data_IF_826717360394
#
_entry.id   IF_826717360394
#
_cell.length_a   1.000
_cell.length_b   1.000
_cell.length_c   1.000
_cell.angle_alpha   90.00
_cell.angle_beta   90.00
_cell.angle_gamma   90.00
#
_symmetry.space_group_name_H-M   'P 1'
#
loop_
_entity.id
_entity.type
_entity.pdbx_description
1 polymer ?
#
# COMPACT_ATOMS: atom_id res chain seq x y z
N UNK A 1 25.93 15.63 17.68
CA UNK A 1 25.48 14.76 17.96
C UNK A 1 23.78 14.72 18.59
N UNK A 2 23.87 14.80 20.06
CA UNK A 2 22.73 14.88 20.30
C UNK A 2 21.51 15.15 20.00
N UNK A 3 21.38 16.51 18.69
CA UNK A 3 20.21 17.20 18.87
C UNK A 3 19.86 16.57 17.51
N UNK A 4 20.46 15.56 16.75
CA UNK A 4 20.24 14.52 15.55
C UNK A 4 19.39 13.63 16.23
N UNK A 5 19.72 13.05 17.05
CA UNK A 5 19.14 11.85 18.27
C UNK A 5 17.81 12.16 18.60
N UNK A 6 17.91 13.88 19.08
CA UNK A 6 16.98 13.66 19.93
C UNK A 6 15.02 13.93 18.69
N UNK A 7 15.69 14.77 17.06
CA UNK A 7 15.13 14.61 16.16
C UNK A 7 14.48 13.43 15.67
N UNK A 8 15.39 12.26 15.59
CA UNK A 8 15.07 10.86 15.06
C UNK A 8 13.98 9.98 15.84
N UNK A 9 14.32 10.32 17.87
CA UNK A 9 13.43 9.56 19.00
C UNK A 9 12.21 10.39 18.38
N UNK A 10 11.84 11.97 18.60
CA UNK A 10 10.74 12.39 18.36
C UNK A 10 9.59 12.08 17.25
N UNK A 11 10.71 11.80 15.68
CA UNK A 11 9.71 11.09 14.74
C UNK A 11 9.04 9.61 14.73
N UNK A 12 9.77 8.63 15.44
CA UNK A 12 9.63 7.94 15.85
C UNK A 12 8.23 7.99 16.98
N UNK A 13 8.12 8.58 17.53
CA UNK A 13 7.48 8.84 18.56
C UNK A 13 5.88 8.98 18.02
N UNK A 14 6.13 10.04 17.13
CA UNK A 14 5.33 10.44 16.32
C UNK A 14 4.42 9.49 15.58
N UNK A 15 5.10 8.65 14.64
CA UNK A 15 4.91 7.43 13.72
C UNK A 15 4.02 6.41 15.01
N UNK A 16 4.62 6.34 16.11
CA UNK A 16 4.32 5.10 16.83
C UNK A 16 2.77 5.40 17.27
N UNK A 17 2.50 6.71 17.58
CA UNK A 17 1.32 7.61 17.87
C UNK A 17 0.08 7.18 16.79
N UNK A 18 0.83 7.72 15.77
CA UNK A 18 -0.28 8.04 14.50
C UNK A 18 -0.83 6.25 14.13
N UNK A 19 0.56 5.36 14.76
CA UNK A 19 0.15 3.86 14.32
C UNK A 19 -1.07 3.21 15.71
N UNK A 20 -0.60 3.95 16.65
CA UNK A 20 -1.75 3.16 18.00
C UNK A 20 -3.59 4.05 17.34
N UNK A 21 -3.60 4.98 17.35
CA UNK A 21 -5.15 5.87 16.87
C UNK A 21 -5.38 5.01 15.46
N UNK A 22 -4.40 4.79 14.42
CA UNK A 22 -5.14 3.61 13.34
C UNK A 22 -5.98 2.80 13.82
N UNK A 23 -4.93 1.88 14.78
CA UNK A 23 -5.43 0.35 15.54
C UNK A 23 -6.51 0.77 16.12
N UNK A 24 -6.68 1.61 16.58
CA UNK A 24 -8.38 2.10 17.71
C UNK A 24 -9.23 2.25 16.34
N UNK A 25 -9.08 3.29 15.43
CA UNK A 25 -10.39 3.07 13.94
C UNK A 25 -10.48 1.89 13.10
N UNK A 26 -9.43 1.14 12.83
CA UNK A 26 -9.59 0.13 12.84
C UNK A 26 -10.54 -1.20 13.75
N UNK A 27 -10.49 -0.72 15.00
CA UNK A 27 -11.54 -1.92 15.55
C UNK A 27 -12.43 -1.67 15.63
N UNK A 28 -12.86 -0.23 16.00
CA UNK A 28 -13.68 0.63 15.86
C UNK A 28 -14.72 0.58 14.28
N UNK A 29 -13.97 0.51 13.34
CA UNK A 29 -14.90 -0.07 12.04
C UNK A 29 -15.23 -1.47 11.84
N UNK A 30 -14.38 -2.12 12.73
CA UNK A 30 -14.86 -3.67 12.57
C UNK A 30 -16.16 -3.67 13.80
N UNK A 31 -16.20 -2.96 14.98
CA UNK A 31 -17.33 -3.49 15.62
C UNK A 31 -18.55 -2.58 15.10
N UNK A 32 -18.81 -1.33 13.80
CA UNK A 32 -19.96 -0.42 13.38
C UNK A 32 -20.24 -1.60 12.23
N UNK A 33 -19.03 -2.23 11.49
CA UNK A 33 -19.17 -3.22 10.56
C UNK A 33 -20.34 -4.36 10.64
N UNK A 34 -19.75 -4.84 11.97
CA UNK A 34 -20.95 -6.15 12.75
C UNK A 34 -22.07 -5.53 13.06
N UNK A 35 -22.05 -4.22 13.56
CA UNK A 35 -23.58 -3.69 13.67
C UNK A 35 -24.44 -3.60 12.22
N UNK A 36 -23.39 -3.07 11.49
CA UNK A 36 -24.16 -2.86 9.92
C UNK A 36 -25.03 -4.23 9.53
N UNK A 37 -24.44 -5.42 9.88
CA UNK A 37 -24.56 -7.01 9.20
C UNK A 37 -25.88 -7.12 9.74
N UNK A 38 -25.82 -6.92 11.38
CA UNK A 38 -26.39 -7.54 12.29
C UNK A 38 -28.08 -6.30 11.72
N UNK A 39 -27.96 -4.97 12.11
CA UNK A 39 -29.19 -4.29 11.45
C UNK A 39 -29.64 -5.08 9.72
N UNK A 40 -28.92 -5.48 9.17
CA UNK A 40 -29.17 -6.05 7.86
C UNK A 40 -29.66 -7.18 8.18
N UNK A 41 -29.32 -8.08 8.67
CA UNK A 41 -29.99 -9.47 8.97
C UNK A 41 -31.11 -9.50 9.93
N UNK A 42 -31.50 -8.41 10.58
CA UNK A 42 -32.74 -8.14 10.90
C UNK A 42 -34.48 -7.57 10.36
N UNK A 43 -33.56 -6.43 9.16
CA UNK A 43 -34.51 -5.94 8.55
C UNK A 43 -34.56 -7.12 7.30
N UNK A 44 -34.25 -8.28 6.75
CA UNK A 44 -34.45 -9.66 6.23
C UNK A 44 -35.09 -10.05 6.52
N UNK A 45 -35.24 -10.03 8.09
CA UNK A 45 -36.32 -11.11 8.45
C UNK A 45 -38.00 -10.09 8.96
N UNK A 46 -37.82 -8.99 8.92
CA UNK A 46 -39.18 -8.33 8.78
C UNK A 46 -40.01 -7.76 7.26
N UNK A 47 -39.40 -8.67 6.63
CA UNK A 47 -39.91 -8.87 5.21
C UNK A 47 -40.92 -9.77 5.25
N UNK A 48 -41.59 -9.44 5.77
CA UNK A 48 -42.98 -10.35 6.01
C UNK A 48 -43.74 -10.69 4.26
N UNK A 49 -43.87 -11.93 3.85
CA UNK A 49 -44.51 -12.25 2.64
C UNK A 49 -46.43 -11.56 2.54
N UNK A 50 -46.18 -10.66 1.64
CA UNK A 50 -47.36 -9.94 0.84
C UNK A 50 -47.82 -11.42 -0.59
N UNK A 51 -48.11 -12.11 -0.30
CA UNK A 51 -49.21 -12.86 -1.58
C UNK A 51 -50.13 -12.23 -1.59
N UNK A 52 -50.03 -12.01 -2.69
CA UNK A 52 -51.12 -11.42 -3.32
C UNK A 52 -51.85 -12.26 -3.88
N UNK A 53 -52.86 -13.33 -3.74
CA UNK A 53 -53.62 -14.21 -4.84
C UNK A 53 -54.86 -12.89 -5.35
N UNK A 54 -55.38 -13.04 -6.27
CA UNK A 54 -56.18 -12.71 -6.90
C UNK A 54 -57.33 -13.48 -8.33
N UNK A 55 -57.97 -14.10 -7.98
CA UNK A 55 -58.98 -13.96 -9.07
C UNK A 55 -60.27 -14.97 -8.31
N UNK A 56 -61.29 -14.71 -8.04
CA UNK A 56 -62.66 -15.60 -7.86
C UNK A 56 -63.11 -16.12 -8.85
N UNK A 57 -63.63 -17.11 -8.49
CA UNK A 57 -65.00 -17.40 -8.92
C UNK A 57 -65.58 -18.65 -8.47
N UNK A 58 -67.00 -18.49 -8.41
CA UNK A 58 -68.52 -19.72 -8.34
C UNK A 58 -68.82 -19.84 -7.13
N UNK A 59 -69.68 -19.30 -6.40
CA UNK A 59 -71.23 -20.02 -6.47
C UNK A 59 -71.29 -21.26 -5.56
N UNK A 60 -72.68 -20.90 -4.22
CA UNK A 60 -73.32 -21.96 -3.50
C UNK A 60 -72.29 -22.96 -2.66
N UNK A 61 -72.85 -23.56 -1.24
CA UNK A 61 -74.40 -23.56 -1.06
C UNK A 61 -73.95 -23.51 0.51
N UNK A 62 -75.36 -23.69 1.51
CA UNK A 62 -75.58 -23.51 2.99
C UNK A 62 -74.87 -24.39 3.24
N UNK A 63 -74.50 -24.84 5.23
CA UNK A 63 -74.16 -25.60 5.93
C UNK A 63 -73.45 -25.31 7.07
N UNK A 64 -74.13 -24.76 8.19
CA UNK A 64 -73.88 -25.79 9.57
C UNK A 64 -72.51 -25.47 9.99
N UNK A 65 -72.15 -25.03 11.41
CA UNK A 65 -71.98 -25.87 12.69
C UNK A 65 -70.54 -25.64 13.16
N UNK A 66 -71.06 -25.37 14.81
CA UNK A 66 -69.95 -25.46 15.80
C UNK A 66 -68.81 -24.46 16.24
N UNK A 67 -69.01 -24.01 17.00
CA UNK A 67 -68.12 -23.90 18.52
C UNK A 67 -67.32 -24.26 18.65
N UNK A 68 -66.45 -23.07 19.09
CA UNK A 68 -65.54 -23.42 20.68
C UNK A 68 -64.51 -22.44 20.78
N UNK A 69 -64.76 -21.17 21.93
CA UNK A 69 -64.34 -20.64 22.79
C UNK A 69 -62.91 -20.17 22.61
N UNK A 70 -62.57 -18.83 22.94
CA UNK A 70 -61.95 -18.64 24.00
C UNK A 70 -61.60 -17.05 24.10
N UNK A 71 -62.13 -15.94 24.79
CA UNK A 71 -62.04 -14.90 24.94
C UNK A 71 -60.56 -14.37 25.01
N UNK A 72 -59.66 -14.26 24.33
CA UNK A 72 -58.58 -13.01 25.38
C UNK A 72 -58.69 -11.51 24.52
N UNK A 73 -59.29 -10.59 25.86
CA UNK A 73 -58.69 -9.78 25.43
C UNK A 73 -57.96 -8.52 24.43
N UNK A 74 -57.54 -9.04 23.18
CA UNK A 74 -56.80 -7.99 22.53
C UNK A 74 -57.11 -6.87 23.08
N UNK A 75 -56.20 -5.87 23.92
CA UNK A 75 -56.60 -4.62 23.68
C UNK A 75 -55.91 -3.46 22.10
N UNK A 76 -57.04 -4.14 21.29
CA UNK A 76 -55.94 -3.95 19.94
C UNK A 76 -56.75 -2.67 19.66
N UNK A 77 -54.45 -1.57 20.26
CA UNK A 77 -54.76 -0.51 19.55
C UNK A 77 -54.40 -0.13 18.21
N UNK A 78 -56.15 0.61 17.99
CA UNK A 78 -56.54 0.82 16.60
C UNK A 78 -55.48 1.74 16.59
N UNK A 79 -54.69 1.28 15.54
CA UNK A 79 -53.77 2.27 14.94
C UNK A 79 -55.05 2.36 13.22
N UNK A 80 -55.30 3.94 13.87
CA UNK A 80 -56.05 4.16 12.69
C UNK A 80 -54.79 4.52 11.57
N UNK A 81 -55.66 4.06 10.34
CA UNK A 81 -54.71 4.29 8.92
C UNK A 81 -53.60 6.00 8.53
N UNK A 82 -54.28 6.24 9.22
CA UNK A 82 -54.14 7.70 9.21
C UNK A 82 -52.68 8.23 10.26
N UNK A 83 -52.78 7.79 11.06
CA UNK A 83 -51.59 8.30 12.10
C UNK A 83 -49.85 7.58 11.17
N UNK A 84 -50.17 6.86 10.46
CA UNK A 84 -49.14 6.62 9.36
C UNK A 84 -48.22 7.61 8.11
N UNK A 85 -49.61 8.47 8.27
CA UNK A 85 -49.53 9.76 6.94
C UNK A 85 -48.42 10.96 7.11
N UNK A 86 -48.61 11.05 8.48
CA UNK A 86 -47.52 12.57 9.24
C UNK A 86 -46.08 12.08 9.12
N UNK A 87 -45.46 11.00 8.76
CA UNK A 87 -43.86 10.08 9.02
C UNK A 87 -43.85 10.16 7.95
N UNK A 88 -44.35 9.87 6.74
CA UNK A 88 -43.74 9.28 5.59
C UNK A 88 -42.95 11.13 4.89
N UNK A 89 -43.35 12.13 4.81
CA UNK A 89 -42.88 13.64 4.72
C UNK A 89 -41.52 13.55 5.82
N UNK A 90 -41.03 13.19 6.73
CA UNK A 90 -40.16 13.41 7.83
C UNK A 90 -39.74 12.36 6.79
N UNK A 91 -39.54 11.26 7.03
CA UNK A 91 -38.71 10.08 6.59
C UNK A 91 -37.65 9.73 5.03
N UNK A 92 -39.09 10.23 4.11
CA UNK A 92 -38.24 10.74 2.83
C UNK A 92 -37.66 11.74 3.05
N UNK A 93 -37.69 13.21 3.51
CA UNK A 93 -36.92 14.25 3.69
C UNK A 93 -34.88 14.02 4.57
N UNK A 94 -35.79 12.91 5.10
CA UNK A 94 -34.39 12.34 5.77
C UNK A 94 -33.25 11.36 4.97
N UNK A 95 -34.19 10.81 4.24
CA UNK A 95 -33.63 9.73 3.24
C UNK A 95 -32.53 10.96 2.24
N UNK A 96 -33.47 11.73 1.67
CA UNK A 96 -32.78 12.63 0.94
C UNK A 96 -31.54 13.00 1.33
N UNK A 97 -31.49 13.51 2.79
CA UNK A 97 -30.77 14.47 3.42
C UNK A 97 -29.54 13.31 3.77
N UNK A 98 -29.78 11.87 3.98
CA UNK A 98 -29.11 10.78 3.95
C UNK A 98 -27.99 10.61 2.66
N UNK A 99 -28.61 10.42 1.41
CA UNK A 99 -28.31 10.20 0.19
C UNK A 99 -27.29 11.55 -0.08
N UNK A 100 -27.53 12.93 0.07
CA UNK A 100 -27.02 13.94 -0.09
C UNK A 100 -25.36 13.44 0.75
N UNK A 101 -25.31 13.56 2.26
CA UNK A 101 -24.29 13.05 3.48
C UNK A 101 -23.60 12.12 2.41
N UNK A 102 -24.17 11.03 2.18
CA UNK A 102 -23.50 9.76 1.35
C UNK A 102 -22.63 10.46 0.14
N UNK A 103 -23.27 11.06 -0.49
CA UNK A 103 -22.58 11.42 -1.99
C UNK A 103 -21.25 12.12 -1.37
N UNK A 104 -21.31 13.07 -0.83
CA UNK A 104 -20.39 14.02 -0.28
C UNK A 104 -19.19 13.04 0.53
N UNK A 105 -19.52 12.29 1.09
CA UNK A 105 -18.68 11.30 2.08
C UNK A 105 -17.88 10.50 0.81
N UNK A 106 -18.59 10.20 -0.33
CA UNK A 106 -17.77 9.35 -1.38
C UNK A 106 -17.10 10.24 -2.31
N UNK A 107 -17.53 11.47 -2.35
CA UNK A 107 -16.58 12.87 -2.67
C UNK A 107 -15.13 13.02 -2.04
N UNK A 108 -15.43 13.19 -0.98
CA UNK A 108 -14.62 13.47 0.10
C UNK A 108 -13.92 12.24 -0.21
N UNK A 109 -13.90 10.98 0.06
CA UNK A 109 -13.22 9.38 0.33
C UNK A 109 -12.13 9.84 -1.60
N UNK A 110 -12.88 9.67 -2.17
CA UNK A 110 -12.19 9.71 -3.86
C UNK A 110 -11.04 11.29 -3.99
N UNK A 111 -11.25 12.45 -3.25
CA UNK A 111 -10.49 13.51 -3.06
C UNK A 111 -9.23 13.11 -2.40
N UNK A 112 -9.29 12.21 -1.42
CA UNK A 112 -7.94 11.77 -0.26
C UNK A 112 -7.44 10.49 -1.37
N UNK A 113 -7.86 9.75 -2.47
CA UNK A 113 -7.31 8.84 -2.81
C UNK A 113 -6.91 9.42 -3.79
N UNK A 114 -7.19 10.41 -4.72
CA UNK A 114 -6.49 10.85 -5.13
C UNK A 114 -5.05 11.94 -4.86
N UNK A 115 -5.61 12.38 -3.62
CA UNK A 115 -4.04 13.06 -2.81
C UNK A 115 -2.86 12.17 -2.49
N UNK A 116 -3.99 11.15 -1.79
CA UNK A 116 -2.83 10.05 -1.58
C UNK A 116 -1.80 9.45 -2.74
N UNK A 117 -2.62 9.28 -3.86
CA UNK A 117 -1.89 8.51 -5.06
C UNK A 117 -0.63 9.76 -5.47
N UNK A 118 -1.15 10.95 -5.79
CA UNK A 118 -0.10 12.23 -5.90
C UNK A 118 0.86 12.00 -4.96
N UNK A 119 0.71 12.27 -3.82
CA UNK A 119 2.04 12.08 -2.66
C UNK A 119 2.41 10.68 -2.54
N UNK A 120 1.86 9.92 -3.37
CA UNK A 120 2.95 8.47 -3.13
C UNK A 120 3.85 8.50 -4.77
N UNK A 121 3.46 9.13 -5.15
CA UNK A 121 4.07 9.57 -6.45
C UNK A 121 5.33 10.06 -6.20
N UNK A 122 4.76 11.45 -5.63
CA UNK A 122 6.10 12.40 -5.20
C UNK A 122 6.86 11.92 -4.51
N UNK A 123 6.65 11.11 -3.36
CA UNK A 123 7.34 10.44 -2.39
C UNK A 123 8.32 9.44 -3.42
N UNK A 124 7.50 8.66 -4.18
CA UNK A 124 8.08 7.53 -4.72
C UNK A 124 9.55 8.12 -5.67
N UNK A 125 9.16 9.16 -6.21
CA UNK A 125 10.08 10.01 -7.37
C UNK A 125 11.50 10.59 -6.22
N UNK A 126 11.16 10.92 -4.93
CA UNK A 126 11.78 11.48 -3.57
C UNK A 126 12.69 10.35 -2.93
N UNK A 127 12.32 8.95 -2.79
CA UNK A 127 12.63 7.92 -3.00
C UNK A 127 13.94 7.14 -3.64
N UNK A 128 14.48 7.75 -3.85
CA UNK A 128 15.88 7.93 -4.42
C UNK A 128 16.53 6.90 -4.01
N UNK A 129 16.94 5.77 -4.22
CA UNK A 129 17.50 4.85 -3.28
C UNK A 129 19.43 5.13 -4.28
N UNK A 130 20.40 4.37 -3.88
CA UNK A 130 21.40 4.55 -4.20
C UNK A 130 22.09 2.78 -4.28
N UNK A 131 22.31 2.50 -5.51
CA UNK A 131 23.66 1.52 -5.43
C UNK A 131 24.69 1.33 -6.54
N UNK A 132 25.37 0.01 -5.96
CA UNK A 132 26.68 0.45 -7.03
C UNK A 132 26.63 -0.90 -8.15
N UNK A 133 26.91 -1.07 -9.02
CA UNK A 133 26.70 -2.11 -10.41
C UNK A 133 28.35 -2.07 -10.18
N UNK A 134 28.63 -3.15 -9.83
CA UNK A 134 30.26 -4.06 -10.16
C UNK A 134 29.88 -4.52 -11.55
N UNK A 135 31.37 -4.11 -11.68
CA UNK A 135 31.68 -4.71 -12.89
C UNK A 135 31.35 -4.19 -14.43
N UNK A 136 30.92 -2.80 -14.31
CA UNK A 136 30.05 -1.66 -15.36
C UNK A 136 30.66 -0.34 -14.77
N UNK A 137 30.76 0.05 -15.73
CA UNK A 137 30.83 1.49 -15.54
C UNK A 137 29.49 2.49 -15.85
N UNK A 138 28.58 1.72 -16.28
CA UNK A 138 27.50 2.46 -16.78
C UNK A 138 26.11 2.03 -15.72
N UNK A 139 24.80 2.38 -15.66
CA UNK A 139 24.06 2.53 -15.27
C UNK A 139 22.65 1.49 -15.65
N UNK A 140 21.46 0.66 -15.40
CA UNK A 140 20.39 0.30 -16.34
C UNK A 140 19.83 1.16 -16.71
N UNK A 141 19.30 1.37 -17.74
CA UNK A 141 18.03 2.09 -18.08
C UNK A 141 16.99 2.72 -17.42
N UNK A 142 16.90 2.14 -16.34
CA UNK A 142 15.93 2.70 -15.02
C UNK A 142 16.37 3.62 -14.17
N UNK A 143 17.76 3.54 -14.28
CA UNK A 143 18.68 4.38 -13.54
C UNK A 143 19.24 5.23 -14.12
N UNK A 144 19.47 6.62 -13.05
CA UNK A 144 20.67 7.46 -13.32
C UNK A 144 22.03 6.70 -12.91
N UNK A 145 23.09 7.52 -13.62
CA UNK A 145 24.64 7.46 -13.18
C UNK A 145 24.60 8.82 -12.55
N UNK A 146 25.27 8.28 -11.29
CA UNK A 146 26.08 9.01 -10.68
C UNK A 146 27.05 9.77 -11.19
N UNK A 147 28.06 8.41 -10.93
CA UNK A 147 29.58 8.95 -11.07
C UNK A 147 29.60 6.94 -11.61
N UNK A 148 30.88 6.89 -11.96
CA UNK A 148 31.37 5.48 -12.70
C UNK A 148 33.00 6.07 -12.14
N UNK A 149 33.42 4.22 -11.71
CA UNK A 149 34.66 4.15 -11.03
C UNK A 149 35.89 3.10 -11.11
N UNK A 150 36.74 2.96 -10.54
CA UNK A 150 37.51 1.65 -10.53
C UNK A 150 36.97 0.95 -9.00
N UNK A 151 36.82 -0.25 -8.63
CA UNK A 151 36.80 -0.94 -8.00
C UNK A 151 38.42 -1.03 -7.12
N UNK A 152 37.89 -0.17 -5.76
CA UNK A 152 39.22 -0.84 -4.61
C UNK A 152 39.00 -1.03 -3.10
N UNK A 153 39.78 -1.34 -2.42
CA UNK A 153 39.34 -2.13 -1.30
C UNK A 153 40.90 -2.30 -0.50
N UNK A 154 41.34 -3.21 -0.02
CA UNK A 154 42.47 -3.43 1.50
C UNK A 154 43.14 -4.38 0.64
N UNK A 155 44.50 -4.14 0.62
CA UNK A 155 45.57 -5.21 -0.04
C UNK A 155 45.57 -6.43 1.28
N UNK A 156 45.29 -7.89 0.53
CA UNK A 156 45.20 -8.64 1.38
C UNK A 156 45.91 -9.08 2.72
N UNK A 157 46.83 -8.31 2.54
CA UNK A 157 48.05 -7.98 4.07
C UNK A 157 47.98 -7.12 4.81
N UNK A 158 47.08 -6.23 4.72
CA UNK A 158 47.28 -4.47 5.17
C UNK A 158 45.71 -4.76 6.71
N UNK A 159 46.36 -5.32 7.30
CA UNK A 159 44.94 -4.64 8.65
C UNK A 159 44.83 -3.06 8.72
N UNK A 160 43.29 -3.09 9.27
CA UNK A 160 42.87 -1.95 9.50
C UNK A 160 42.77 -0.75 8.26
N UNK A 161 42.75 -1.40 7.04
CA UNK A 161 42.09 -0.74 5.75
C UNK A 161 41.18 -0.93 5.35
N UNK A 162 39.91 -0.44 3.85
CA UNK A 162 39.08 -0.25 3.90
C UNK A 162 38.13 -1.88 4.29
N UNK A 163 36.82 -1.89 5.09
CA UNK A 163 36.23 -3.02 5.36
C UNK A 163 35.53 -3.73 4.14
N UNK A 164 35.26 -2.75 3.25
CA UNK A 164 34.53 -3.54 1.67
C UNK A 164 35.25 -2.88 0.89
N UNK A 165 34.73 -3.54 -0.37
CA UNK A 165 35.25 -2.56 -1.66
C UNK A 165 34.24 -1.28 -1.87
N UNK A 166 34.81 -0.52 -2.13
CA UNK A 166 34.59 0.72 -2.86
C UNK A 166 34.74 1.29 -4.17
N UNK A 167 33.69 1.59 -4.89
CA UNK A 167 33.72 2.23 -5.53
C UNK A 167 34.62 3.64 -6.12
N UNK A 168 35.89 4.12 -6.51
CA UNK A 168 36.53 4.67 -6.37
C UNK A 168 36.46 6.36 -7.58
N UNK A 169 35.95 6.85 -7.94
CA UNK A 169 36.44 8.09 -8.83
C UNK A 169 37.26 8.27 -8.86
N UNK A 170 38.08 7.88 -10.05
CA UNK A 170 38.78 8.13 -10.75
C UNK A 170 39.50 9.79 -11.38
N UNK A 171 38.20 10.11 -11.90
CA UNK A 171 38.19 11.44 -11.87
C UNK A 171 37.95 13.09 -10.87
N UNK A 172 38.09 13.89 -11.11
CA UNK A 172 38.52 14.86 -10.30
C UNK A 172 38.94 14.81 -9.07
N UNK A 173 40.24 14.16 -8.43
CA UNK A 173 40.65 14.14 -7.43
C UNK A 173 41.41 14.83 -6.89
N UNK A 174 41.16 15.45 -5.91
CA UNK A 174 42.08 16.48 -4.89
C UNK A 174 42.65 15.91 -4.28
N UNK A 175 44.12 15.11 -4.20
CA UNK A 175 44.98 14.36 -3.60
C UNK A 175 45.79 15.52 -3.08
N UNK A 176 45.92 15.52 -1.76
CA UNK A 176 46.93 16.07 -0.64
C UNK A 176 48.08 15.43 -0.41
N UNK A 177 49.25 16.03 -0.86
CA UNK A 177 50.34 15.16 -1.01
C UNK A 177 51.59 16.08 0.39
N UNK A 178 50.82 14.74 1.65
CA UNK A 178 51.55 15.10 2.57
C UNK A 178 52.01 13.58 3.05
N UNK A 179 53.44 13.53 3.96
CA UNK A 179 53.62 12.61 4.43
C UNK A 179 53.59 12.17 5.89
N UNK A 180 53.02 11.04 6.27
CA UNK A 180 52.39 10.27 7.56
C UNK A 180 53.02 9.39 7.75
N UNK A 181 53.52 9.22 9.35
CA UNK A 181 54.73 7.96 9.52
C UNK A 181 53.15 6.60 9.76
N UNK A 182 51.82 6.79 9.79
CA UNK A 182 51.31 5.77 9.91
C UNK A 182 49.48 6.27 9.01
N UNK A 183 49.18 5.61 7.99
CA UNK A 183 48.16 5.33 7.23
C UNK A 183 47.20 4.51 6.60
N UNK A 184 46.08 4.40 6.50
CA UNK A 184 45.15 3.41 6.09
C UNK A 184 45.39 3.66 4.93
N UNK A 185 46.01 2.78 3.74
CA UNK A 185 46.04 2.58 2.43
C UNK A 185 45.02 1.72 1.95
N UNK A 186 44.60 2.58 0.51
CA UNK A 186 43.17 2.51 -0.42
C UNK A 186 43.72 1.34 -1.16
N UNK A 187 43.90 0.10 -1.90
CA UNK A 187 44.30 -0.31 -3.42
C UNK A 187 42.96 -0.38 -4.32
N UNK A 188 43.60 -0.10 -5.30
CA UNK A 188 43.09 -0.61 -6.33
C UNK A 188 42.62 -2.10 -6.60
N UNK A 189 41.83 -2.86 -7.02
CA UNK A 189 41.24 -3.97 -7.15
C UNK A 189 41.62 -4.18 -8.16
N UNK A 190 41.94 -5.88 -8.27
CA UNK A 190 42.58 -6.34 -9.92
C UNK A 190 41.89 -7.40 -10.35
N UNK A 191 41.88 -8.18 -11.45
CA UNK A 191 41.28 -9.25 -11.46
C UNK A 191 43.00 -10.63 -11.59
N UNK A 192 42.53 -10.88 -10.81
CA UNK A 192 43.53 -12.57 -10.66
C UNK A 192 42.73 -13.21 -11.48
N UNK A 193 43.00 -13.64 -12.52
CA UNK A 193 42.41 -14.84 -13.60
C UNK A 193 43.68 -14.97 -14.77
N UNK A 194 43.14 -16.75 -15.09
CA UNK A 194 44.34 -17.41 -15.99
C UNK A 194 44.16 -16.62 -17.64
N UNK A 195 43.14 -15.48 -17.65
CA UNK A 195 42.88 -15.03 -18.87
C UNK A 195 43.80 -13.83 -19.57
N UNK A 196 43.12 -12.72 -20.26
CA UNK A 196 43.38 -11.91 -20.65
C UNK A 196 42.69 -10.24 -19.94
N UNK A 197 41.99 -10.85 -18.90
CA UNK A 197 41.48 -9.86 -18.09
C UNK A 197 42.46 -9.78 -16.48
N UNK A 198 43.46 -10.84 -16.65
CA UNK A 198 44.65 -10.29 -15.29
C UNK A 198 44.98 -9.53 -15.61
N UNK A 199 45.20 -8.80 -14.43
CA UNK A 199 45.36 -7.66 -13.86
C UNK A 199 44.84 -6.10 -14.42
N UNK A 200 43.73 -6.48 -14.75
CA UNK A 200 42.71 -5.46 -15.10
C UNK A 200 42.32 -4.80 -14.03
N UNK A 201 42.05 -3.66 -13.50
CA UNK A 201 41.21 -3.07 -12.92
C UNK A 201 39.33 -3.16 -13.64
N UNK A 202 38.89 -4.22 -12.44
CA UNK A 202 37.60 -4.40 -12.24
C UNK A 202 36.86 -2.61 -12.13
N UNK A 203 35.82 -1.94 -13.35
CA UNK A 203 35.10 -1.26 -13.11
C UNK A 203 33.71 -1.01 -12.34
N UNK A 204 33.80 0.13 -11.71
CA UNK A 204 32.16 -0.05 -10.73
C UNK A 204 30.89 1.75 -11.85
N UNK A 205 30.14 1.34 -11.01
CA UNK A 205 29.15 2.45 -11.32
C UNK A 205 28.25 2.81 -10.45
N UNK A 206 28.21 3.89 -9.79
CA UNK A 206 27.04 4.31 -9.04
C UNK A 206 26.00 4.78 -9.29
N UNK A 207 24.74 4.19 -9.04
CA UNK A 207 23.41 4.43 -9.94
C UNK A 207 22.09 4.97 -9.03
N UNK A 208 21.46 5.75 -9.47
CA UNK A 208 20.57 6.32 -8.75
C UNK A 208 18.84 5.85 -8.98
N UNK A 209 18.23 5.45 -8.57
CA UNK A 209 17.06 4.68 -8.82
C UNK A 209 15.55 5.62 -7.75
N UNK A 210 14.83 5.91 -8.90
CA UNK A 210 13.37 6.01 -7.94
C UNK A 210 12.44 5.30 -7.63
N UNK A 211 13.10 3.81 -7.68
CA UNK A 211 12.47 2.47 -6.54
C UNK A 211 13.81 2.45 -5.35
N UNK A 212 13.17 1.89 -4.51
CA UNK A 212 13.91 1.30 -3.28
C UNK A 212 14.37 0.11 -3.61
N UNK A 213 15.75 0.16 -3.55
CA UNK A 213 16.56 -0.32 -4.46
C UNK A 213 17.31 -1.58 -2.61
N UNK A 214 16.96 -2.59 -1.99
CA UNK A 214 17.92 -2.94 -0.87
C UNK A 214 18.28 -4.23 -1.39
N UNK A 215 18.24 -5.09 -2.50
CA UNK A 215 19.09 -6.36 -2.44
C UNK A 215 20.68 -5.89 -4.47
N UNK A 216 21.37 -6.07 -3.77
CA UNK A 216 22.36 -5.82 -4.88
C UNK A 216 22.87 -7.42 -5.14
N UNK A 217 22.46 -8.29 -6.73
CA UNK A 217 22.50 -9.01 -7.16
C UNK A 217 23.92 -8.68 -8.10
N UNK A 218 25.37 -10.03 -7.42
CA UNK A 218 26.11 -9.59 -8.81
C UNK A 218 26.46 -10.35 -9.57
N UNK A 219 26.49 -10.27 -10.87
CA UNK A 219 26.63 -11.13 -11.85
C UNK A 219 25.83 -11.88 -12.44
N UNK A 220 24.12 -10.55 -12.73
CA UNK A 220 23.08 -10.88 -13.50
C UNK A 220 23.76 -10.71 -15.05
N UNK A 221 23.65 -11.52 -15.68
CA UNK A 221 23.29 -11.28 -17.44
C UNK A 221 21.96 -10.70 -17.56
N UNK A 222 21.84 -9.84 -17.77
CA UNK A 222 20.14 -8.60 -17.93
C UNK A 222 19.28 -10.37 -17.77
N UNK A 223 18.34 -10.18 -17.06
CA UNK A 223 17.37 -11.26 -16.96
C UNK A 223 16.40 -10.63 -18.48
N UNK A 224 16.63 -11.05 -19.38
CA UNK A 224 15.64 -11.50 -21.01
C UNK A 224 14.32 -12.34 -20.56
N UNK A 225 13.68 -11.24 -20.17
CA UNK A 225 11.84 -11.47 -20.13
C UNK A 225 11.63 -12.20 -21.35
N UNK A 226 11.91 -13.34 -21.62
CA UNK A 226 11.27 -13.59 -22.95
C UNK A 226 9.82 -13.26 -23.23
N UNK A 227 9.30 -12.01 -23.99
CA UNK A 227 8.37 -11.81 -24.62
C UNK A 227 7.57 -12.98 -25.27
N UNK A 228 6.47 -13.02 -24.91
CA UNK A 228 6.29 -14.05 -25.77
C UNK A 228 5.90 -14.85 -27.49
N UNK A 229 6.40 -15.25 -27.74
CA UNK A 229 6.67 -15.71 -29.11
C UNK A 229 5.43 -15.51 -29.67
N UNK A 230 5.01 -14.61 -30.77
CA UNK A 230 4.29 -14.60 -31.59
C UNK A 230 4.38 -15.68 -32.72
N UNK A 231 3.64 -16.79 -32.82
CA UNK A 231 3.15 -17.81 -33.87
C UNK A 231 2.83 -17.29 -34.98
N UNK A 232 3.70 -16.03 -35.84
CA UNK A 232 2.97 -16.22 -37.04
C UNK A 232 2.78 -17.31 -38.10
N UNK A 233 2.14 -17.52 -38.57
CA UNK A 233 1.84 -18.98 -39.46
C UNK A 233 2.28 -18.06 -41.09
N UNK A 234 2.26 -19.13 -41.56
CA UNK A 234 2.95 -19.24 -43.07
C UNK A 234 3.18 -21.06 -43.29
#
# INVERSE_FOLDING_TARGET
MQRLEDMFVNQVEAVDHVKSERQLWLAEKQSLEVSVQHLQSLCLSTAVNVQRDSTGNDKNDAGQSLESTRETHKHTVFLRSDDSDPLVPVVTQLTEKVNEVNAGLQALKDEVIAGHRELKNEVAEASTSVFVRWGSSTCPASSVLVYSGEVGGSHYTTSGAAANYLCLPLSNLTLMDISVSNDAQLYGGEYETADEHHDKDPVCAVCRSSRANNVMIPATLSVRVAGPRSTAGG
#
